data_IF_310689702080
#
_entry.id   IF_310689702080
#
_cell.length_a   1.000
_cell.length_b   1.000
_cell.length_c   1.000
_cell.angle_alpha   90.00
_cell.angle_beta   90.00
_cell.angle_gamma   90.00
#
_symmetry.space_group_name_H-M   'P 1'
#
loop_
_entity.id
_entity.type
_entity.pdbx_description
1 polymer ?
#
# COMPACT_ATOMS: atom_id res chain seq x y z
N UNK A 1 8.55 -8.91 12.42
CA UNK A 1 9.36 -7.72 13.37
C UNK A 1 10.65 -7.37 12.63
N UNK A 2 10.41 -5.90 12.21
CA UNK A 2 10.96 -5.17 11.22
C UNK A 2 12.58 -5.36 11.68
N UNK A 3 13.49 -4.53 10.98
CA UNK A 3 15.55 -4.73 10.67
C UNK A 3 15.30 -3.25 11.45
N UNK A 4 14.95 -3.15 13.18
CA UNK A 4 14.97 -2.01 13.67
C UNK A 4 15.76 -2.22 14.70
N UNK A 5 16.84 -1.58 15.26
CA UNK A 5 17.32 -1.81 16.05
C UNK A 5 16.75 -0.46 17.56
N UNK A 6 16.70 -1.14 18.61
CA UNK A 6 16.13 -0.01 19.58
C UNK A 6 16.54 0.29 20.60
N UNK A 7 16.51 0.87 20.42
CA UNK A 7 18.03 2.24 21.85
C UNK A 7 16.63 2.34 22.96
N UNK A 8 17.56 2.54 24.01
CA UNK A 8 16.85 2.87 25.27
C UNK A 8 17.40 4.31 25.41
N UNK A 9 18.00 4.75 24.68
CA UNK A 9 18.48 6.10 25.24
C UNK A 9 17.67 7.43 23.85
N UNK A 10 17.48 8.38 23.77
CA UNK A 10 17.58 9.48 23.36
C UNK A 10 18.54 9.79 22.07
N UNK A 11 18.00 10.15 20.96
CA UNK A 11 18.49 10.30 19.95
C UNK A 11 18.86 11.65 19.18
N UNK A 12 20.11 11.87 18.76
CA UNK A 12 19.92 13.36 18.22
C UNK A 12 20.53 13.39 17.02
N UNK A 13 19.63 14.01 15.66
CA UNK A 13 20.33 14.77 14.49
C UNK A 13 22.12 14.99 14.59
N UNK A 14 22.92 14.54 13.93
CA UNK A 14 24.09 14.92 13.41
C UNK A 14 25.06 14.80 14.46
N UNK A 15 24.43 13.56 16.05
CA UNK A 15 25.41 13.03 16.72
C UNK A 15 25.60 11.51 16.55
N UNK A 16 26.72 11.25 17.25
CA UNK A 16 26.96 9.94 17.21
C UNK A 16 26.35 9.37 18.36
N UNK A 17 25.77 8.00 17.50
CA UNK A 17 25.43 7.52 19.04
C UNK A 17 25.89 6.20 19.22
N UNK A 18 26.55 5.81 20.90
CA UNK A 18 27.06 4.19 21.00
C UNK A 18 26.26 3.26 21.07
N UNK A 19 26.25 2.38 19.94
CA UNK A 19 25.43 0.90 20.44
C UNK A 19 26.55 -0.17 21.20
N UNK A 20 25.99 -0.39 22.65
CA UNK A 20 26.52 -1.65 23.01
C UNK A 20 25.50 -2.88 23.75
N UNK A 21 25.54 -3.97 24.03
CA UNK A 21 25.00 -4.91 24.36
C UNK A 21 23.66 -5.50 23.44
N UNK A 22 22.52 -5.81 23.91
CA UNK A 22 21.59 -6.43 23.13
C UNK A 22 21.40 -5.43 21.76
N UNK A 23 21.12 -4.59 21.91
CA UNK A 23 21.62 -3.26 20.36
C UNK A 23 22.32 -4.14 18.95
N UNK A 24 23.17 -4.44 19.71
CA UNK A 24 24.87 -4.53 19.19
C UNK A 24 24.66 -5.69 18.67
N UNK A 25 24.37 -6.50 19.30
CA UNK A 25 24.11 -8.23 18.59
C UNK A 25 23.03 -7.98 17.61
N UNK A 26 21.92 -7.22 17.63
CA UNK A 26 20.79 -7.39 16.62
C UNK A 26 21.71 -6.09 15.45
N UNK A 27 21.97 -5.47 15.64
CA UNK A 27 23.42 -5.02 14.07
C UNK A 27 24.02 -6.26 13.98
N UNK A 28 24.73 -6.96 14.74
CA UNK A 28 25.37 -8.13 13.99
C UNK A 28 24.39 -9.15 13.07
N UNK A 29 23.76 -9.22 13.61
CA UNK A 29 22.46 -10.19 12.92
C UNK A 29 21.90 -10.02 12.06
N UNK A 30 21.74 -8.52 12.07
CA UNK A 30 21.78 -8.04 10.95
C UNK A 30 22.65 -7.48 9.62
N UNK A 31 23.35 -8.31 9.90
CA UNK A 31 25.13 -8.23 9.11
C UNK A 31 25.46 -6.75 8.63
N UNK A 32 25.34 -6.12 9.61
CA UNK A 32 26.28 -4.47 9.58
C UNK A 32 27.38 -5.10 9.35
N UNK A 33 28.10 -3.86 8.91
CA UNK A 33 29.54 -3.77 8.75
C UNK A 33 29.84 -1.79 8.95
N UNK A 34 30.70 -1.44 8.66
CA UNK A 34 31.41 -0.05 8.92
C UNK A 34 31.01 0.69 7.35
N UNK A 35 30.06 1.60 7.71
CA UNK A 35 29.85 1.81 6.54
C UNK A 35 28.11 2.00 6.45
N UNK A 36 27.82 0.56 6.95
CA UNK A 36 26.26 0.27 7.20
C UNK A 36 25.36 1.64 7.13
N UNK A 37 24.22 1.04 6.95
CA UNK A 37 23.04 2.30 7.01
C UNK A 37 21.80 1.62 7.60
N UNK A 38 21.55 1.72 8.99
CA UNK A 38 20.80 1.30 9.85
C UNK A 38 19.68 2.06 10.41
N UNK A 39 18.33 1.74 10.91
CA UNK A 39 17.23 1.96 11.35
C UNK A 39 17.20 2.23 13.01
N UNK A 40 17.45 2.85 13.60
CA UNK A 40 17.46 3.01 15.21
C UNK A 40 15.86 3.58 15.57
N UNK A 41 15.91 3.38 16.63
CA UNK A 41 14.00 3.33 17.09
C UNK A 41 14.53 4.17 18.26
N UNK A 42 14.55 5.33 18.82
CA UNK A 42 14.56 5.84 20.33
C UNK A 42 13.98 5.52 21.70
N UNK A 43 14.41 5.78 22.68
CA UNK A 43 13.05 5.40 23.75
C UNK A 43 11.63 6.57 23.92
N UNK A 44 11.81 7.32 22.99
CA UNK A 44 10.70 8.15 22.48
C UNK A 44 9.80 7.02 21.31
N UNK A 45 10.31 6.44 20.95
CA UNK A 45 9.84 5.25 19.59
C UNK A 45 10.18 6.42 18.07
N UNK A 46 10.88 7.24 18.32
CA UNK A 46 11.56 7.72 17.19
C UNK A 46 12.06 6.58 16.32
N UNK A 47 11.61 6.84 15.31
CA UNK A 47 12.94 6.29 14.13
C UNK A 47 14.06 7.50 13.31
N UNK A 48 15.09 6.97 13.58
CA UNK A 48 16.23 7.67 12.70
C UNK A 48 16.98 7.01 12.00
N UNK A 49 17.94 7.18 10.93
CA UNK A 49 18.95 6.46 9.98
C UNK A 49 20.37 6.99 10.65
N UNK A 50 20.98 6.08 10.48
CA UNK A 50 21.95 6.20 10.93
C UNK A 50 23.33 5.35 10.04
N UNK A 51 24.46 6.12 10.18
CA UNK A 51 25.91 5.40 9.37
C UNK A 51 26.24 4.57 10.55
N UNK A 52 26.84 3.46 10.29
CA UNK A 52 27.98 2.39 11.33
C UNK A 52 29.68 3.17 10.73
N UNK A 53 30.06 4.27 11.48
CA UNK A 53 31.41 4.69 11.05
C UNK A 53 31.97 4.07 11.78
N UNK A 54 32.15 3.17 13.18
CA UNK A 54 33.24 1.91 13.79
C UNK A 54 32.16 1.30 14.46
N UNK A 55 32.94 -0.09 14.26
CA UNK A 55 32.06 -1.40 14.66
C UNK A 55 33.19 -2.39 15.31
N UNK A 56 33.33 -2.73 16.55
CA UNK A 56 34.24 -3.24 17.31
C UNK A 56 33.38 -4.23 18.36
N UNK A 57 33.95 -5.50 19.09
CA UNK A 57 33.99 -6.61 19.26
C UNK A 57 32.77 -6.26 20.79
N UNK A 58 32.58 -5.21 21.22
CA UNK A 58 32.05 -4.60 22.46
C UNK A 58 30.86 -3.67 21.99
N UNK A 59 31.42 -2.37 21.11
CA UNK A 59 30.31 -1.34 20.56
C UNK A 59 30.71 -0.77 19.07
N UNK A 60 29.34 -0.30 18.59
CA UNK A 60 29.79 0.39 17.71
C UNK A 60 29.46 1.91 17.75
N UNK A 61 29.73 2.81 16.73
CA UNK A 61 29.53 4.30 16.78
C UNK A 61 28.65 4.46 15.65
N UNK A 62 27.53 5.06 15.40
CA UNK A 62 26.88 5.14 14.86
C UNK A 62 26.16 6.79 14.43
N UNK A 63 26.68 7.14 13.01
CA UNK A 63 26.35 9.12 13.15
C UNK A 63 24.80 9.04 12.65
N UNK A 64 23.91 9.78 13.18
CA UNK A 64 22.61 10.31 13.05
C UNK A 64 22.45 11.29 11.88
N UNK A 65 22.18 10.94 10.77
CA UNK A 65 21.76 12.03 10.01
C UNK A 65 20.27 12.19 9.54
N UNK A 66 19.54 11.42 9.82
CA UNK A 66 17.85 11.40 9.17
C UNK A 66 17.08 10.97 10.53
N UNK A 67 16.01 11.74 10.76
CA UNK A 67 14.94 11.16 11.35
C UNK A 67 13.52 10.88 11.05
N UNK A 68 13.00 10.21 10.92
CA UNK A 68 11.51 10.29 10.36
C UNK A 68 10.35 9.92 11.54
N UNK A 69 9.45 10.34 11.13
CA UNK A 69 8.06 10.02 11.95
C UNK A 69 7.94 8.59 11.63
N UNK A 70 7.44 7.68 12.40
CA UNK A 70 7.50 6.27 12.07
C UNK A 70 6.02 5.74 10.74
N UNK A 71 6.39 5.80 9.91
CA UNK A 71 5.67 5.37 8.54
C UNK A 71 5.99 6.47 7.57
N UNK A 72 7.12 5.06 6.78
CA UNK A 72 7.38 5.47 5.18
C UNK A 72 6.96 4.63 4.27
N UNK A 73 5.41 4.56 5.16
CA UNK A 73 3.96 3.87 4.12
C UNK A 73 3.27 4.55 3.73
N UNK A 74 2.87 4.96 3.10
CA UNK A 74 1.71 5.24 2.35
C UNK A 74 0.27 4.85 3.07
N UNK A 75 -0.30 5.80 3.36
CA UNK A 75 -1.84 5.72 3.77
C UNK A 75 -2.80 5.28 2.66
N UNK A 76 -2.44 5.12 1.39
CA UNK A 76 -3.01 4.27 0.37
C UNK A 76 -2.61 2.85 0.37
N UNK A 77 -3.33 1.97 0.37
CA UNK A 77 -3.24 0.35 0.55
C UNK A 77 -3.35 -0.24 -0.36
N UNK A 78 -2.26 -0.22 -1.41
CA UNK A 78 -2.52 -0.40 -2.77
C UNK A 78 -2.25 -2.33 -2.76
N UNK A 79 -3.12 -2.85 -3.41
CA UNK A 79 -2.69 -4.28 -3.68
C UNK A 79 -3.09 -4.59 -5.02
N UNK A 80 -2.19 -5.30 -6.12
CA UNK A 80 -1.11 -5.77 -6.77
C UNK A 80 -2.08 -6.92 -7.19
N UNK A 81 -3.26 -7.18 -8.10
CA UNK A 81 -3.10 -8.99 -8.16
C UNK A 81 -2.06 -8.44 -9.72
N UNK A 82 -1.22 -9.27 -9.90
CA UNK A 82 -0.55 -10.10 -10.94
C UNK A 82 -0.90 -10.86 -11.55
N UNK A 83 -0.85 -10.74 -13.00
CA UNK A 83 -1.02 -11.80 -13.81
C UNK A 83 0.26 -12.62 -13.86
N UNK A 84 0.39 -13.61 -13.71
CA UNK A 84 1.86 -14.43 -14.17
C UNK A 84 2.34 -13.90 -15.48
N UNK A 85 3.39 -13.04 -15.48
CA UNK A 85 4.00 -12.82 -16.50
C UNK A 85 4.98 -14.83 -17.43
N UNK A 86 4.94 -14.74 -18.79
CA UNK A 86 5.19 -15.86 -19.06
C UNK A 86 7.01 -15.51 -19.10
N UNK A 87 7.91 -14.74 -19.01
CA UNK A 87 9.54 -14.38 -18.62
C UNK A 87 9.65 -14.24 -17.62
N UNK A 88 11.13 -14.27 -17.00
CA UNK A 88 11.20 -13.58 -15.55
C UNK A 88 10.98 -12.35 -15.18
N UNK A 89 9.98 -11.67 -15.11
CA UNK A 89 9.79 -10.28 -14.87
C UNK A 89 8.84 -10.22 -13.83
N UNK A 90 8.31 -11.01 -13.13
CA UNK A 90 7.66 -11.00 -11.70
C UNK A 90 8.84 -10.16 -10.77
N UNK A 91 9.86 -10.77 -10.39
CA UNK A 91 11.09 -10.61 -9.79
C UNK A 91 11.23 -9.35 -9.69
N UNK A 92 11.07 -8.70 -10.94
CA UNK A 92 11.15 -7.09 -11.12
C UNK A 92 9.80 -6.18 -10.32
N UNK A 93 8.74 -7.07 -11.22
CA UNK A 93 7.55 -6.12 -10.47
C UNK A 93 7.83 -6.17 -9.07
N UNK A 94 7.80 -6.93 -8.37
CA UNK A 94 7.89 -7.11 -7.07
C UNK A 94 8.76 -6.15 -6.48
N UNK A 95 10.14 -6.40 -7.12
CA UNK A 95 10.89 -5.44 -6.57
C UNK A 95 10.37 -3.76 -6.72
N UNK A 96 10.11 -3.60 -7.66
CA UNK A 96 9.57 -2.02 -8.01
C UNK A 96 8.11 -1.68 -7.18
N UNK A 97 7.45 -2.79 -7.18
CA UNK A 97 6.23 -2.10 -6.47
C UNK A 97 6.27 -2.25 -5.23
N UNK A 98 7.12 -3.30 -4.38
CA UNK A 98 7.90 -3.04 -3.12
C UNK A 98 8.02 -1.49 -2.95
N UNK A 99 9.31 -1.13 -3.74
CA UNK A 99 10.17 -0.01 -3.45
C UNK A 99 9.08 1.09 -3.96
N UNK A 100 7.71 0.99 -4.74
CA UNK A 100 6.69 2.08 -4.67
C UNK A 100 6.29 1.81 -3.61
N UNK A 101 5.62 0.98 -2.30
CA UNK A 101 4.43 1.29 -1.40
C UNK A 101 3.50 0.55 -1.65
N UNK A 102 3.68 -0.75 -2.42
CA UNK A 102 2.86 -1.88 -2.38
C UNK A 102 2.45 -2.63 -0.90
N UNK A 103 0.84 -2.91 -0.81
CA UNK A 103 0.34 -3.15 0.56
C UNK A 103 1.06 -4.76 0.84
N UNK A 104 0.36 -5.17 -0.64
CA UNK A 104 0.61 -6.96 -0.89
C UNK A 104 0.51 -7.11 -2.60
N UNK A 105 0.88 -8.10 -2.95
CA UNK A 105 0.73 -8.86 -4.17
C UNK A 105 0.06 -10.40 -4.28
N UNK A 106 -0.88 -10.03 -5.61
CA UNK A 106 -1.20 -11.12 -5.59
C UNK A 106 -1.03 -12.11 -6.57
N UNK A 107 -0.38 -12.63 -6.72
CA UNK A 107 0.25 -13.39 -8.52
C UNK A 107 -1.30 -14.36 -8.37
N UNK A 108 -1.76 -14.71 -9.87
CA UNK A 108 -2.69 -15.34 -10.41
C UNK A 108 -2.92 -15.78 -11.86
N UNK A 109 -3.55 -16.79 -11.87
CA UNK A 109 -3.31 -17.04 -13.51
C UNK A 109 -4.49 -16.75 -14.38
N UNK A 110 -4.43 -15.61 -15.44
CA UNK A 110 -5.01 -15.77 -16.59
C UNK A 110 -5.34 -16.42 -17.09
N UNK A 111 -6.37 -16.59 -17.99
CA UNK A 111 -6.24 -17.93 -19.41
C UNK A 111 -5.20 -17.49 -20.46
N UNK A 112 -4.29 -16.21 -20.67
CA UNK A 112 -3.41 -16.08 -21.25
C UNK A 112 -2.10 -15.81 -20.64
N UNK A 113 -2.09 -16.88 -19.34
CA UNK A 113 -0.94 -16.61 -18.62
C UNK A 113 -0.80 -18.11 -18.32
N UNK A 114 0.87 -18.40 -18.55
CA UNK A 114 1.81 -19.19 -17.96
C UNK A 114 0.56 -19.68 -16.63
N UNK A 115 0.67 -21.29 -16.48
CA UNK A 115 0.38 -22.26 -15.22
C UNK A 115 1.84 -21.53 -13.99
N UNK A 116 1.71 -21.70 -12.95
CA UNK A 116 2.38 -21.78 -11.97
C UNK A 116 3.77 -23.30 -11.97
N UNK A 117 2.82 -24.51 -12.32
CA UNK A 117 2.91 -25.85 -12.42
C UNK A 117 4.27 -25.18 -13.88
N UNK A 118 3.99 -25.00 -15.13
CA UNK A 118 4.51 -24.35 -16.06
C UNK A 118 5.89 -23.46 -15.97
N UNK A 119 5.72 -22.55 -15.09
CA UNK A 119 6.51 -21.69 -14.63
C UNK A 119 7.69 -22.60 -13.35
N UNK A 120 7.00 -23.21 -12.42
CA UNK A 120 7.98 -23.72 -11.40
C UNK A 120 8.98 -24.94 -12.33
N UNK A 121 7.90 -25.80 -13.03
CA UNK A 121 8.99 -26.77 -13.90
C UNK A 121 9.83 -26.19 -14.95
N UNK A 122 9.64 -24.99 -15.60
CA UNK A 122 10.53 -23.75 -16.40
C UNK A 122 11.69 -23.56 -15.63
N UNK A 123 11.24 -22.95 -13.71
CA UNK A 123 12.46 -22.17 -13.11
C UNK A 123 11.56 -22.31 -11.66
N UNK A 124 11.81 -23.23 -10.70
CA UNK A 124 11.54 -23.01 -9.16
C UNK A 124 12.08 -21.76 -8.67
N UNK A 125 11.20 -20.61 -8.59
CA UNK A 125 11.75 -19.42 -7.63
C UNK A 125 10.61 -19.08 -7.02
N UNK A 126 9.54 -19.41 -7.28
CA UNK A 126 8.08 -18.98 -6.31
C UNK A 126 8.36 -18.76 -4.76
N UNK A 127 9.07 -19.52 -4.19
CA UNK A 127 9.60 -19.50 -2.69
C UNK A 127 10.52 -17.87 -2.33
N UNK A 128 11.00 -17.79 -3.45
CA UNK A 128 12.47 -16.32 -3.13
C UNK A 128 11.58 -15.16 -3.53
N UNK A 129 9.80 -15.06 -3.73
CA UNK A 129 9.20 -14.09 -4.58
C UNK A 129 9.33 -12.98 -2.43
N UNK A 130 9.17 -13.83 -1.19
CA UNK A 130 8.76 -13.04 -0.35
C UNK A 130 10.50 -12.56 -0.18
N UNK A 131 11.44 -13.28 -0.53
CA UNK A 131 12.99 -12.53 0.01
C UNK A 131 13.67 -11.69 -1.18
N UNK A 132 12.83 -11.49 -2.19
CA UNK A 132 12.96 -10.30 -3.31
C UNK A 132 12.27 -8.49 -2.26
N UNK A 133 10.80 -9.12 -1.76
CA UNK A 133 10.21 -8.38 -1.34
C UNK A 133 11.25 -7.56 0.31
N UNK A 134 11.88 -8.77 0.94
CA UNK A 134 12.61 -8.33 2.12
C UNK A 134 13.23 -7.35 1.62
N UNK A 135 14.64 -7.72 0.33
CA UNK A 135 15.62 -7.26 -0.25
C UNK A 135 15.08 -5.89 -0.45
N UNK A 136 14.33 -5.47 -1.33
CA UNK A 136 13.37 -4.67 -1.85
C UNK A 136 13.22 -3.28 -0.50
N UNK A 137 12.34 -3.86 0.34
CA UNK A 137 12.12 -3.09 1.76
C UNK A 137 13.53 -2.33 2.48
N UNK A 138 14.60 -3.17 2.51
CA UNK A 138 15.62 -3.32 2.87
C UNK A 138 16.43 -1.89 1.93
N UNK A 139 16.44 -1.54 0.83
CA UNK A 139 16.95 -1.15 0.30
C UNK A 139 16.17 0.09 -0.06
N UNK A 140 14.21 -0.03 -0.18
CA UNK A 140 13.81 1.54 -0.21
C UNK A 140 13.57 1.96 1.15
N UNK A 141 13.95 1.48 2.13
CA UNK A 141 14.34 1.41 3.91
C UNK A 141 12.41 1.24 4.16
N UNK A 142 11.24 0.76 3.82
CA UNK A 142 10.11 1.01 3.80
C UNK A 142 10.45 0.13 5.15
N UNK A 143 8.98 0.32 5.97
CA UNK A 143 8.90 0.15 7.66
C UNK A 143 8.09 -1.66 7.53
N UNK A 144 7.05 -1.59 6.26
CA UNK A 144 6.51 -2.52 6.48
C UNK A 144 7.36 -3.82 4.49
N UNK A 145 6.87 -4.98 5.15
CA UNK A 145 7.22 -5.83 4.17
C UNK A 145 6.27 -6.28 3.79
N UNK A 146 5.74 -6.00 1.84
CA UNK A 146 4.65 -6.33 1.71
C UNK A 146 4.18 -7.75 1.25
N UNK A 147 3.18 -8.38 1.61
CA UNK A 147 2.58 -9.58 1.69
C UNK A 147 2.87 -10.15 0.44
N UNK A 148 3.66 -11.49 -0.09
CA UNK A 148 3.22 -11.88 -1.11
C UNK A 148 2.13 -13.35 -0.78
N UNK A 149 0.99 -13.17 -1.56
CA UNK A 149 -0.08 -13.81 -1.24
C UNK A 149 0.28 -14.94 -2.30
N UNK A 150 -0.10 -16.25 -1.68
CA UNK A 150 -0.15 -17.40 -2.60
C UNK A 150 -1.35 -17.23 -4.08
N UNK A 151 -0.55 -17.91 -4.68
CA UNK A 151 -1.02 -18.03 -6.03
C UNK A 151 -2.27 -18.63 -6.50
N UNK A 152 -3.38 -18.16 -7.22
CA UNK A 152 -4.60 -17.95 -7.25
C UNK A 152 -5.36 -18.23 -8.54
N UNK A 153 -6.27 -18.33 -9.09
CA UNK A 153 -7.10 -18.43 -10.03
C UNK A 153 -7.43 -17.04 -10.62
N UNK A 154 -7.70 -16.20 -11.56
CA UNK A 154 -8.45 -15.07 -11.77
C UNK A 154 -9.53 -14.96 -11.38
N UNK A 155 -10.50 -16.00 -11.10
CA UNK A 155 -11.82 -16.03 -9.70
C UNK A 155 -11.30 -16.10 -8.58
N UNK A 156 -10.83 -16.53 -8.44
CA UNK A 156 -10.31 -16.32 -6.83
C UNK A 156 -9.92 -15.06 -6.54
N UNK A 157 -9.07 -14.52 -7.04
CA UNK A 157 -8.55 -13.61 -7.28
C UNK A 157 -9.58 -11.60 -7.09
N UNK A 158 -10.46 -12.32 -8.00
CA UNK A 158 -11.57 -11.59 -8.37
C UNK A 158 -12.80 -11.42 -6.55
N UNK A 159 -12.78 -12.55 -6.12
CA UNK A 159 -13.55 -12.59 -4.94
C UNK A 159 -12.48 -12.20 -3.74
N UNK A 160 -11.00 -12.47 -3.65
CA UNK A 160 -10.47 -11.61 -2.77
C UNK A 160 -10.20 -10.49 -2.72
N UNK A 161 -11.17 -10.01 -3.68
CA UNK A 161 -11.02 -8.44 -3.11
C UNK A 161 -12.78 -7.67 -2.79
N UNK A 162 -12.48 -7.30 -1.32
CA UNK A 162 -13.49 -6.65 -1.24
C UNK A 162 -14.23 -5.35 -1.74
N UNK A 163 -15.69 -5.73 -1.58
CA UNK A 163 -16.43 -4.22 -2.63
C UNK A 163 -15.96 -3.29 -2.07
N UNK A 164 -16.22 -2.90 -1.02
CA UNK A 164 -15.71 -1.26 -0.08
C UNK A 164 -14.12 -1.22 -0.62
N UNK A 165 -13.84 -0.56 -2.09
CA UNK A 165 -12.24 -0.52 -2.44
C UNK A 165 -12.50 0.00 -3.95
N UNK A 166 -11.67 1.47 -4.28
CA UNK A 166 -11.39 1.25 -5.71
C UNK A 166 -11.03 -0.15 -6.29
N UNK A 167 -11.48 -0.49 -7.38
CA UNK A 167 -11.00 -1.74 -8.50
C UNK A 167 -10.56 -1.20 -9.54
N UNK A 168 -9.56 -1.31 -9.98
CA UNK A 168 -8.53 -1.14 -11.46
C UNK A 168 -8.34 -2.01 -12.08
N UNK A 169 -8.56 -1.91 -13.43
CA UNK A 169 -8.02 -3.02 -14.40
C UNK A 169 -7.12 -2.61 -15.72
N UNK A 170 -5.80 -2.65 -15.54
CA UNK A 170 -5.37 -2.30 -17.09
C UNK A 170 -6.18 -3.11 -18.31
N UNK A 171 -6.05 -2.65 -18.63
CA UNK A 171 -6.84 -3.41 -20.60
C UNK A 171 -6.53 -2.37 -21.50
N UNK A 172 -6.07 -2.86 -21.95
CA UNK A 172 -5.58 -1.95 -23.80
C UNK A 172 -6.48 -1.47 -25.10
N UNK A 173 -7.29 -2.60 -24.77
CA UNK A 173 -8.39 -2.22 -25.81
C UNK A 173 -9.59 -1.28 -25.79
N UNK A 174 -9.67 -1.28 -24.39
CA UNK A 174 -11.43 -0.45 -24.00
C UNK A 174 -11.32 -0.03 -22.65
N UNK A 175 -11.43 1.33 -22.34
CA UNK A 175 -10.86 1.81 -20.80
C UNK A 175 -11.11 3.02 -20.80
N UNK A 176 -11.16 3.66 -19.49
CA UNK A 176 -11.04 5.17 -19.27
C UNK A 176 -9.48 5.88 -18.89
N UNK A 177 -9.55 6.87 -18.97
CA UNK A 177 -8.55 7.44 -18.40
C UNK A 177 -8.07 7.38 -16.98
N UNK A 178 -7.78 7.52 -16.43
CA UNK A 178 -6.79 7.52 -15.42
C UNK A 178 -7.45 9.00 -14.35
N UNK A 179 -7.48 10.39 -15.31
CA UNK A 179 -7.83 11.35 -14.99
C UNK A 179 -9.73 11.32 -15.05
N UNK A 180 -10.29 10.49 -15.21
CA UNK A 180 -11.60 10.44 -15.47
C UNK A 180 -12.36 9.74 -14.23
N UNK A 181 -11.14 8.83 -13.82
CA UNK A 181 -11.35 7.93 -12.78
C UNK A 181 -11.27 8.54 -11.14
N UNK A 182 -10.37 9.25 -11.53
CA UNK A 182 -9.66 10.02 -10.10
C UNK A 182 -10.79 11.23 -10.17
N UNK A 183 -11.25 11.86 -11.06
CA UNK A 183 -12.08 12.67 -10.99
C UNK A 183 -13.40 12.28 -10.23
N UNK A 184 -14.14 11.21 -10.98
CA UNK A 184 -14.87 11.00 -10.07
C UNK A 184 -15.02 10.21 -8.90
N UNK A 185 -13.48 9.23 -8.49
CA UNK A 185 -13.58 9.26 -7.09
C UNK A 185 -13.31 10.43 -6.27
N UNK A 186 -12.61 11.58 -6.46
CA UNK A 186 -12.70 12.89 -5.83
C UNK A 186 -13.95 13.04 -5.33
N UNK A 187 -15.16 13.07 -6.85
CA UNK A 187 -16.13 13.96 -6.16
C UNK A 187 -17.09 13.14 -5.51
N UNK A 188 -16.70 11.27 -5.26
CA UNK A 188 -17.03 10.30 -4.07
C UNK A 188 -16.72 10.47 -2.93
N UNK A 189 -15.75 10.75 -2.85
CA UNK A 189 -14.79 10.64 -1.70
C UNK A 189 -13.66 12.47 -1.98
N UNK A 190 -14.47 13.35 -1.20
CA UNK A 190 -13.45 14.96 -1.99
C UNK A 190 -12.35 15.11 -0.80
N UNK A 191 -11.78 15.39 -1.11
CA UNK A 191 -10.06 15.49 -0.45
C UNK A 191 -10.44 16.57 0.88
N UNK A 192 -10.08 16.14 1.95
CA UNK A 192 -9.64 16.26 3.09
C UNK A 192 -9.77 18.15 3.17
N UNK A 193 -10.70 18.81 3.44
CA UNK A 193 -11.15 19.93 4.25
C UNK A 193 -11.50 19.78 5.32
N UNK A 194 -10.00 20.45 6.37
CA UNK A 194 -10.48 20.48 7.74
C UNK A 194 -11.88 21.32 8.06
N UNK A 195 -13.17 20.32 7.83
CA UNK A 195 -13.93 21.06 9.13
C UNK A 195 -13.81 21.06 10.29
N UNK A 196 -13.32 22.50 11.12
CA UNK A 196 -13.56 21.93 12.52
C UNK A 196 -15.20 22.66 12.61
N UNK A 197 -15.71 20.98 13.01
CA UNK A 197 -16.77 21.45 13.63
C UNK A 197 -16.41 22.41 15.19
N UNK A 198 -16.65 23.37 15.39
CA UNK A 198 -16.59 24.31 16.45
C UNK A 198 -17.65 23.97 17.29
N UNK A 199 -17.58 23.31 19.13
CA UNK A 199 -18.94 22.79 19.48
C UNK A 199 -18.92 24.14 19.60
N UNK A 200 -20.80 24.17 19.61
CA UNK A 200 -21.00 25.73 19.72
C UNK A 200 -22.38 25.03 20.45
N UNK A 201 -22.68 24.56 21.72
CA UNK A 201 -23.88 24.58 22.27
C UNK A 201 -24.77 22.82 22.02
N UNK A 202 -24.95 21.88 23.06
CA UNK A 202 -25.75 20.82 23.14
C UNK A 202 -25.91 19.87 22.49
N UNK A 203 -25.80 18.55 23.21
CA UNK A 203 -25.72 17.07 22.43
C UNK A 203 -26.37 16.63 21.94
N UNK A 204 -26.28 16.40 20.41
CA UNK A 204 -26.61 15.60 19.10
C UNK A 204 -25.52 15.58 18.34
N UNK A 205 -25.66 14.01 18.43
CA UNK A 205 -24.97 13.08 17.66
C UNK A 205 -25.20 13.29 16.40
N UNK A 206 -24.00 13.62 16.06
CA UNK A 206 -24.18 13.72 13.83
C UNK A 206 -23.74 12.47 13.56
N UNK A 207 -24.72 11.44 13.13
CA UNK A 207 -24.51 10.25 12.10
C UNK A 207 -24.47 10.95 10.88
N UNK A 208 -23.46 10.62 9.91
CA UNK A 208 -23.17 10.83 8.76
C UNK A 208 -24.13 9.99 8.03
N UNK A 209 -25.27 9.76 7.08
CA UNK A 209 -25.41 8.93 6.65
C UNK A 209 -25.96 9.66 4.66
N UNK A 210 -24.86 9.16 3.97
CA UNK A 210 -25.55 9.47 2.09
C UNK A 210 -26.44 8.83 2.10
N UNK A 211 -27.70 9.87 1.82
CA UNK A 211 -29.11 9.12 1.33
C UNK A 211 -28.90 10.04 -0.45
N UNK A 212 -29.03 8.65 -1.30
CA UNK A 212 -29.11 8.17 -2.44
C UNK A 212 -29.86 9.52 -3.39
N UNK A 213 -28.90 10.06 -4.44
CA UNK A 213 -28.70 10.98 -5.64
C UNK A 213 -29.96 12.19 -5.83
N UNK A 214 -28.93 13.44 -5.13
CA UNK A 214 -29.05 14.70 -5.02
C UNK A 214 -28.04 14.81 -4.03
N UNK A 215 -27.61 15.75 -4.95
CA UNK A 215 -26.51 17.06 -3.65
C UNK A 215 -26.93 17.98 -2.96
N UNK A 216 -27.83 17.95 -2.07
CA UNK A 216 -28.37 17.92 -0.58
C UNK A 216 -27.90 17.30 0.84
N UNK A 217 -27.07 18.19 1.42
CA UNK A 217 -27.56 17.99 2.99
C UNK A 217 -28.03 18.67 3.06
N UNK A 218 -29.57 17.37 4.52
CA UNK A 218 -30.51 17.98 4.40
C UNK A 218 -30.11 17.31 6.20
N UNK A 219 -30.09 18.05 6.76
CA UNK A 219 -30.09 17.77 8.32
C UNK A 219 -32.02 17.04 8.74
N UNK A 220 -31.83 15.93 9.05
CA UNK A 220 -33.17 15.17 9.40
C UNK A 220 -33.00 14.51 10.91
N UNK A 221 -33.61 14.58 11.21
CA UNK A 221 -33.95 13.80 13.39
C UNK A 221 -34.28 12.46 12.84
N UNK A 222 -34.20 11.76 13.51
CA UNK A 222 -34.10 10.07 13.60
C UNK A 222 -35.48 9.85 13.42
N UNK A 223 -35.23 8.49 12.51
CA UNK A 223 -37.03 7.94 12.80
C UNK A 223 -36.50 6.84 13.34
N UNK A 224 -37.47 5.93 14.28
CA UNK A 224 -37.08 5.08 15.16
C UNK A 224 -36.92 3.73 13.63
N UNK A 225 -36.57 2.28 14.68
CA UNK A 225 -35.53 1.44 14.02
C UNK A 225 -37.09 0.37 13.15
N UNK A 226 -36.77 0.54 11.50
CA UNK A 226 -37.30 -0.70 10.95
C UNK A 226 -36.89 -0.52 9.64
N UNK A 227 -36.15 -1.77 9.14
CA UNK A 227 -36.11 -2.43 7.95
C UNK A 227 -35.03 -1.92 7.08
N UNK A 228 -33.88 -1.60 6.77
CA UNK A 228 -33.53 -2.24 5.49
C UNK A 228 -32.84 -0.82 4.44
N UNK A 229 -31.48 -0.19 4.99
CA UNK A 229 -30.76 0.36 3.92
C UNK A 229 -29.44 0.84 4.65
N UNK A 230 -28.70 0.43 2.98
CA UNK A 230 -26.60 0.87 2.97
C UNK A 230 -26.69 1.68 3.67
N UNK A 231 -25.61 1.50 4.78
CA UNK A 231 -24.93 1.90 5.98
C UNK A 231 -23.67 2.58 4.86
N UNK A 232 -23.23 4.07 4.55
CA UNK A 232 -22.03 3.98 4.56
C UNK A 232 -20.79 3.75 5.16
N UNK A 233 -19.81 3.22 4.21
CA UNK A 233 -18.55 2.26 5.16
C UNK A 233 -17.32 3.97 5.35
N UNK A 234 -17.50 4.57 6.64
CA UNK A 234 -16.09 5.38 7.26
C UNK A 234 -14.98 4.22 8.00
N UNK A 235 -13.91 4.07 8.08
CA UNK A 235 -13.00 3.95 8.78
C UNK A 235 -12.94 4.91 9.72
N UNK A 236 -13.47 4.82 11.02
CA UNK A 236 -13.48 5.09 12.11
C UNK A 236 -12.02 5.23 13.10
N UNK A 237 -11.26 5.94 13.31
CA UNK A 237 -10.07 5.53 14.60
C UNK A 237 -10.43 6.62 15.17
N UNK A 238 -11.03 6.27 16.44
CA UNK A 238 -11.16 6.98 17.63
C UNK A 238 -10.00 6.54 18.64
N UNK A 239 -8.75 7.87 18.92
CA UNK A 239 -8.40 7.92 20.63
C UNK A 239 -7.81 9.01 20.27
N UNK A 240 -8.16 10.03 21.36
CA UNK A 240 -7.41 11.06 21.94
C UNK A 240 -8.66 12.74 22.40
N UNK A 241 -9.07 12.83 23.61
CA UNK A 241 -9.64 14.20 23.69
C UNK A 241 -10.22 15.09 23.11
N UNK A 242 -11.74 15.17 22.93
CA UNK A 242 -12.40 16.11 22.32
C UNK A 242 -12.42 16.02 21.14
N UNK A 243 -13.19 15.34 20.91
CA UNK A 243 -13.72 15.71 19.51
C UNK A 243 -13.85 15.82 17.90
N UNK A 244 -12.80 15.39 17.66
CA UNK A 244 -12.10 15.22 16.68
C UNK A 244 -12.19 13.95 16.03
N UNK A 245 -12.98 13.77 14.37
CA UNK A 245 -13.22 12.57 13.86
C UNK A 245 -12.55 12.66 12.24
N UNK A 246 -11.83 11.96 12.27
CA UNK A 246 -10.55 12.16 10.92
C UNK A 246 -11.53 11.10 9.95
N UNK A 247 -12.12 11.60 8.94
CA UNK A 247 -12.86 10.69 7.67
C UNK A 247 -11.56 10.50 6.91
N UNK A 248 -11.65 9.56 6.39
CA UNK A 248 -10.31 9.20 5.36
C UNK A 248 -10.89 8.63 4.18
N UNK A 249 -10.37 9.00 2.76
CA UNK A 249 -10.33 8.62 1.80
C UNK A 249 -10.64 7.14 1.91
N UNK A 250 -10.73 6.16 0.40
CA UNK A 250 -10.35 4.78 1.03
C UNK A 250 -9.31 4.46 0.89
N UNK A 251 -8.54 3.87 2.12
CA UNK A 251 -7.59 3.79 2.54
C UNK A 251 -6.92 2.30 1.27
N UNK A 252 -7.54 1.60 0.54
CA UNK A 252 -7.79 0.22 0.07
C UNK A 252 -7.92 0.25 -1.14
N UNK A 253 -6.59 0.22 -2.54
CA UNK A 253 -7.40 0.28 -3.87
C UNK A 253 -6.52 -1.21 -4.66
N UNK A 254 -7.62 -1.93 -5.10
CA UNK A 254 -7.38 -2.92 -5.85
C UNK A 254 -6.22 -2.82 -7.56
N UNK A 255 -5.44 -2.97 -7.82
CA UNK A 255 -4.89 -3.07 -8.94
C UNK A 255 -4.68 -4.28 -9.91
N UNK A 256 -5.52 -4.36 -10.82
CA UNK A 256 -5.60 -6.01 -11.82
C UNK A 256 -4.66 -5.69 -12.98
N UNK A 257 -3.47 -6.44 -13.30
CA UNK A 257 -2.48 -6.15 -14.41
C UNK A 257 -2.50 -7.42 -15.06
N UNK A 258 -2.48 -7.37 -16.23
CA UNK A 258 -2.94 -9.14 -17.08
C UNK A 258 -1.45 -9.47 -17.49
N UNK A 259 -1.01 -10.50 -18.06
CA UNK A 259 0.24 -10.77 -18.78
C UNK A 259 0.20 -10.47 -20.28
N UNK A 260 1.30 -10.82 -20.61
CA UNK A 260 1.75 -10.28 -22.01
C UNK A 260 0.54 -10.20 -23.22
N UNK A 261 -0.28 -11.37 -23.09
CA UNK A 261 -1.63 -11.49 -23.98
C UNK A 261 -2.62 -10.47 -23.60
N UNK A 262 -2.82 -9.89 -22.49
CA UNK A 262 -3.54 -8.96 -21.63
C UNK A 262 -5.03 -10.43 -20.93
N UNK A 263 -6.41 -9.78 -21.27
CA UNK A 263 -7.26 -10.54 -20.61
C UNK A 263 -8.15 -10.67 -21.78
N UNK A 264 -8.82 -12.08 -21.61
CA UNK A 264 -10.18 -12.22 -22.70
C UNK A 264 -11.46 -11.03 -22.39
N UNK A 265 -11.91 -10.88 -23.52
CA UNK A 265 -13.60 -10.29 -23.36
C UNK A 265 -14.13 -10.64 -22.20
N UNK A 266 -14.08 -11.76 -22.01
CA UNK A 266 -14.92 -13.23 -21.14
C UNK A 266 -14.05 -12.42 -19.69
N UNK A 267 -12.87 -12.74 -19.16
CA UNK A 267 -12.46 -12.50 -18.10
C UNK A 267 -12.89 -10.97 -17.86
N UNK A 268 -12.24 -9.39 -18.59
CA UNK A 268 -12.96 -8.12 -18.44
C UNK A 268 -14.64 -7.93 -17.80
N UNK A 269 -15.43 -8.51 -18.65
CA UNK A 269 -16.64 -8.91 -18.40
C UNK A 269 -17.13 -9.16 -17.02
N UNK A 270 -16.30 -10.57 -16.40
CA UNK A 270 -16.50 -11.38 -15.08
C UNK A 270 -15.72 -9.95 -14.10
N UNK A 271 -14.80 -8.90 -14.07
CA UNK A 271 -13.63 -7.78 -13.47
C UNK A 271 -14.90 -7.17 -13.49
N UNK A 272 -15.61 -6.45 -14.34
CA UNK A 272 -16.26 -5.76 -14.46
C UNK A 272 -17.49 -5.86 -13.37
N UNK A 273 -18.07 -6.56 -13.84
CA UNK A 273 -19.30 -7.25 -12.71
C UNK A 273 -18.65 -7.51 -10.95
N UNK A 274 -17.26 -7.35 -10.77
CA UNK A 274 -17.21 -7.52 -9.46
C UNK A 274 -16.63 -6.21 -9.03
N UNK A 275 -17.05 -5.07 -10.09
CA UNK A 275 -16.50 -3.78 -9.98
C UNK A 275 -15.47 -2.84 -10.33
N UNK A 276 -14.82 -3.91 -11.07
CA UNK A 276 -13.41 -3.36 -11.41
C UNK A 276 -13.85 -2.30 -12.90
N UNK A 277 -13.25 -1.53 -12.75
CA UNK A 277 -13.30 -0.51 -13.94
C UNK A 277 -11.81 -0.84 -14.67
N UNK A 278 -12.06 -0.98 -16.25
CA UNK A 278 -11.07 -0.99 -17.22
C UNK A 278 -10.79 0.29 -17.21
N UNK A 279 -9.01 0.48 -17.51
CA UNK A 279 -8.34 1.55 -17.36
C UNK A 279 -7.04 1.65 -18.43
N UNK A 280 -7.11 2.40 -19.81
CA UNK A 280 -6.17 2.77 -20.63
C UNK A 280 -4.81 3.43 -19.42
N UNK A 281 -3.34 3.06 -19.94
CA UNK A 281 -2.13 4.35 -19.81
C UNK A 281 -2.01 5.30 -20.89
N UNK A 282 -2.96 5.52 -21.49
CA UNK A 282 -2.07 6.51 -23.07
C UNK A 282 -2.14 5.85 -24.21
N UNK A 283 -1.50 5.60 -25.10
CA UNK A 283 -2.09 5.61 -26.53
C UNK A 283 -0.85 4.11 -26.36
N UNK A 284 0.31 3.93 -25.95
CA UNK A 284 1.37 2.92 -25.96
C UNK A 284 0.52 1.76 -25.06
N UNK A 285 0.96 0.79 -26.17
CA UNK A 285 0.65 -0.55 -25.34
C UNK A 285 2.59 -0.80 -24.43
N UNK A 286 2.08 -0.97 -22.98
CA UNK A 286 2.94 -0.66 -21.94
C UNK A 286 3.24 -2.53 -21.67
N UNK A 287 4.47 -3.03 -21.83
CA UNK A 287 4.66 -4.01 -20.91
C UNK A 287 4.34 -4.53 -19.72
N UNK A 288 3.72 -5.66 -19.58
CA UNK A 288 3.32 -5.71 -18.07
C UNK A 288 3.88 -5.57 -17.06
N UNK A 289 5.33 -5.57 -16.81
CA UNK A 289 6.44 -5.00 -15.75
C UNK A 289 5.86 -3.33 -15.76
N UNK A 290 6.12 -3.21 -16.81
CA UNK A 290 6.20 -1.20 -17.17
C UNK A 290 4.58 -0.78 -16.40
N UNK A 291 3.67 -1.33 -16.97
CA UNK A 291 2.26 -1.28 -16.73
C UNK A 291 1.75 -1.11 -15.44
N UNK A 292 2.63 -2.39 -14.56
CA UNK A 292 2.27 -2.11 -13.09
C UNK A 292 3.20 -0.92 -12.64
N UNK A 293 4.59 -1.25 -12.67
CA UNK A 293 5.08 -0.11 -12.34
C UNK A 293 4.65 1.31 -12.03
N UNK A 294 3.69 1.92 -13.71
CA UNK A 294 3.45 2.89 -14.12
C UNK A 294 1.98 3.18 -12.97
N UNK A 295 1.38 2.33 -13.24
CA UNK A 295 0.07 2.62 -12.06
C UNK A 295 0.32 2.74 -10.38
N UNK A 296 1.32 2.17 -10.74
CA UNK A 296 1.43 2.02 -8.56
C UNK A 296 2.02 3.66 -8.52
N UNK A 297 3.03 3.98 -9.43
CA UNK A 297 3.76 5.22 -9.43
C UNK A 297 2.27 6.41 -9.50
N UNK A 298 1.62 6.03 -10.71
CA UNK A 298 0.36 7.34 -10.78
C UNK A 298 -0.17 7.58 -9.33
N UNK A 299 -0.76 6.27 -8.84
CA UNK A 299 -1.62 6.15 -7.79
C UNK A 299 -1.34 6.61 -6.54
N UNK A 300 0.21 6.52 -6.19
CA UNK A 300 1.23 7.19 -5.05
C UNK A 300 0.76 8.42 -5.08
N UNK A 301 1.36 8.73 -6.47
CA UNK A 301 1.40 10.22 -6.95
C UNK A 301 -0.08 11.45 -6.74
N UNK A 302 -1.26 10.89 -7.05
CA UNK A 302 -2.07 11.15 -7.14
C UNK A 302 -3.32 11.06 -6.11
N UNK A 303 -2.85 10.17 -4.66
CA UNK A 303 -3.51 9.75 -4.09
C UNK A 303 -2.90 9.22 -2.63
N UNK A 304 -1.25 9.19 -2.83
CA UNK A 304 -0.64 8.27 -1.92
C UNK A 304 0.43 9.74 -1.14
N UNK A 305 1.76 9.07 -1.42
CA UNK A 305 3.08 9.73 -0.58
C UNK A 305 3.98 10.08 -1.73
N UNK A 306 3.40 9.91 -3.15
CA UNK A 306 4.67 10.29 -3.97
C UNK A 306 4.67 11.84 -4.56
N UNK A 307 3.34 12.69 -4.42
CA UNK A 307 2.92 13.90 -5.14
C UNK A 307 1.93 14.70 -4.18
#
# INVERSE_FOLDING_TARGET
MADRIVLDQKVVIGKEVIIEGPPLEALRFQGGRIGSILTLTDSEGKDFRGRVLRLSGVKASVLIFDTFSSSTESLLEIILLQALPEKERMEWIIQKATELGVAAIIPFKSERSISLEERESKQKKAHRWQEIAIKAVQQSRRAKVPKIEPYRSFIESLEFCKEDALKILLWEKEGESLKVVFKRFSALYPPFEKRLCRQGGNKEKCHAELVSASNRIKCLRDPEPSSGRQKGVYDTVSKGGEGEFEIYPPTKVYIMVGPEGGFTGEEVKLAKQKGFIPVKLGQRILRTETAAITLIGILQYELGDLG
#
